data_IF_064642410537
#
_entry.id   IF_064642410537
#
_cell.length_a   1.000
_cell.length_b   1.000
_cell.length_c   1.000
_cell.angle_alpha   90.00
_cell.angle_beta   90.00
_cell.angle_gamma   90.00
#
_symmetry.space_group_name_H-M   'P 1'
#
loop_
_entity.id
_entity.type
_entity.pdbx_description
1 polymer ?
#
# COMPACT_ATOMS: atom_id res chain seq x y z
N UNK A 1 -0.44 2.49 -22.49
CA UNK A 1 0.05 1.05 -22.39
C UNK A 1 -1.02 0.82 -21.42
N UNK A 2 -1.50 -1.12 -21.27
CA UNK A 2 -2.06 -1.12 -20.10
C UNK A 2 -0.66 -1.60 -19.64
N UNK A 3 -1.22 -1.73 -17.85
CA UNK A 3 -0.37 -2.44 -16.98
C UNK A 3 -0.83 -3.37 -16.79
N UNK A 4 0.00 -4.65 -16.30
CA UNK A 4 -0.22 -5.45 -15.42
C UNK A 4 0.17 -5.57 -14.08
N UNK A 5 -0.64 -5.74 -13.52
CA UNK A 5 -0.81 -5.04 -11.64
C UNK A 5 -1.13 -6.62 -10.97
N UNK A 6 0.38 -7.01 -9.95
CA UNK A 6 -0.07 -7.96 -9.22
C UNK A 6 -0.85 -7.22 -7.89
N UNK A 7 -1.79 -8.06 -7.75
CA UNK A 7 -2.63 -7.90 -6.24
C UNK A 7 -2.42 -9.25 -5.14
N UNK A 8 -1.74 -8.56 -4.40
CA UNK A 8 -1.14 -9.98 -3.10
C UNK A 8 -2.41 -10.00 -2.77
N UNK A 9 -3.33 -11.31 -2.97
CA UNK A 9 -4.42 -11.82 -2.54
C UNK A 9 -4.39 -13.07 -1.54
N UNK A 10 -3.58 -12.74 -0.40
CA UNK A 10 -3.72 -13.53 0.39
C UNK A 10 -4.98 -13.72 1.47
N UNK A 11 -5.35 -12.22 2.07
CA UNK A 11 -6.28 -11.56 3.05
C UNK A 11 -6.61 -9.99 2.97
N UNK A 12 -7.45 -10.14 3.25
CA UNK A 12 -7.82 -8.41 3.45
C UNK A 12 -8.79 -8.01 1.83
N UNK A 13 -9.10 -7.08 1.69
CA UNK A 13 -9.67 -5.93 0.74
C UNK A 13 -8.93 -6.15 -0.67
N UNK A 14 -8.38 -7.59 -1.48
CA UNK A 14 -7.54 -7.82 -2.31
C UNK A 14 -8.91 -7.58 -3.69
N UNK A 15 -10.24 -7.89 -3.59
CA UNK A 15 -10.80 -8.02 -4.46
C UNK A 15 -11.35 -6.55 -4.61
N UNK A 16 -11.58 -5.27 -4.00
CA UNK A 16 -11.51 -4.46 -4.12
C UNK A 16 -10.35 -3.61 -4.79
N UNK A 17 -9.55 -3.71 -4.27
CA UNK A 17 -7.84 -3.42 -5.29
C UNK A 17 -8.07 -3.69 -6.34
N UNK A 18 -8.56 -5.12 -6.74
CA UNK A 18 -8.86 -5.46 -8.44
C UNK A 18 -9.60 -4.73 -8.91
N UNK A 19 -10.86 -4.41 -9.11
CA UNK A 19 -11.76 -4.02 -8.65
C UNK A 19 -11.70 -2.40 -9.74
N UNK A 20 -11.20 -2.06 -8.46
CA UNK A 20 -10.59 -0.17 -9.11
C UNK A 20 -9.43 -0.42 -10.20
N UNK A 21 -8.55 -1.54 -10.03
CA UNK A 21 -7.68 -1.49 -11.02
C UNK A 21 -7.73 -1.63 -12.71
N UNK A 22 -9.10 -2.90 -12.52
CA UNK A 22 -10.02 -3.04 -13.92
C UNK A 22 -10.79 -1.55 -14.14
N UNK A 23 -11.43 -1.01 -13.18
CA UNK A 23 -12.31 0.67 -13.78
C UNK A 23 -11.18 1.21 -14.28
N UNK A 24 -9.88 1.42 -13.67
CA UNK A 24 -8.64 2.31 -14.15
C UNK A 24 -7.88 1.97 -15.60
N UNK A 25 -8.65 0.23 -16.23
CA UNK A 25 -7.84 -0.03 -17.65
C UNK A 25 -6.53 -0.92 -17.52
N UNK A 26 -6.01 -1.34 -15.62
CA UNK A 26 -5.11 -1.82 -15.65
C UNK A 26 -5.67 -3.56 -15.81
N UNK A 27 -4.41 -4.50 -16.58
CA UNK A 27 -4.62 -6.17 -16.41
C UNK A 27 -4.38 -6.03 -14.71
N UNK A 28 -4.90 -7.01 -14.35
CA UNK A 28 -5.03 -7.61 -13.05
C UNK A 28 -4.69 -9.27 -13.11
N UNK A 29 -3.59 -9.89 -12.56
CA UNK A 29 -3.13 -10.87 -11.66
C UNK A 29 -3.09 -10.56 -10.50
N UNK A 30 -3.46 -12.28 -9.38
CA UNK A 30 -3.44 -12.15 -8.15
C UNK A 30 -2.11 -13.12 -7.95
N UNK A 31 -1.89 -12.49 -6.59
CA UNK A 31 -0.93 -13.58 -5.73
C UNK A 31 -1.13 -14.20 -5.41
N UNK A 32 -0.69 -15.87 -5.02
CA UNK A 32 -1.59 -16.29 -4.09
C UNK A 32 -0.70 -17.35 -3.28
N UNK A 33 0.61 -18.18 -4.15
CA UNK A 33 1.71 -18.80 -4.23
C UNK A 33 3.11 -18.43 -4.92
N UNK A 34 3.94 -19.00 -4.71
CA UNK A 34 5.32 -18.97 -5.62
C UNK A 34 5.25 -18.94 -6.80
N UNK A 35 4.34 -19.67 -7.53
CA UNK A 35 4.41 -20.02 -8.45
C UNK A 35 4.01 -18.86 -9.17
N UNK A 36 3.02 -18.28 -8.77
CA UNK A 36 2.52 -17.17 -9.65
C UNK A 36 3.87 -16.01 -9.83
N UNK A 37 4.61 -15.92 -8.66
CA UNK A 37 5.98 -15.09 -9.08
C UNK A 37 7.00 -14.92 -10.47
N UNK A 38 6.62 -16.24 -10.78
CA UNK A 38 6.97 -16.31 -12.34
C UNK A 38 6.87 -15.63 -13.42
N UNK A 39 5.41 -14.93 -13.15
CA UNK A 39 4.67 -14.22 -14.46
C UNK A 39 5.34 -12.73 -13.90
N UNK A 40 5.23 -12.37 -15.13
CA UNK A 40 5.78 -10.91 -15.34
C UNK A 40 5.03 -9.97 -14.76
N UNK A 41 5.19 -9.02 -13.96
CA UNK A 41 3.90 -7.73 -13.75
C UNK A 41 4.81 -6.69 -13.73
N UNK A 42 4.25 -5.22 -13.41
CA UNK A 42 4.96 -3.85 -13.64
C UNK A 42 4.89 -3.55 -12.15
N UNK A 43 3.70 -3.53 -11.50
CA UNK A 43 3.92 -3.16 -9.78
C UNK A 43 2.86 -4.13 -8.92
N UNK A 44 3.13 -4.33 -7.86
CA UNK A 44 2.55 -4.53 -6.66
C UNK A 44 1.63 -4.23 -5.84
N UNK A 45 0.47 -4.86 -5.85
CA UNK A 45 -0.52 -3.72 -4.89
C UNK A 45 -0.38 -4.88 -3.73
N UNK A 46 -0.17 -4.16 -2.32
CA UNK A 46 -0.37 -5.19 -1.06
C UNK A 46 -1.40 -4.44 -0.40
N UNK A 47 -2.44 -5.10 -0.34
CA UNK A 47 -4.03 -4.68 0.36
C UNK A 47 -4.12 -4.44 1.92
N UNK A 48 -5.19 -3.57 2.40
CA UNK A 48 -5.23 -3.29 3.53
C UNK A 48 -5.77 -4.84 3.92
N UNK A 49 -5.99 -5.45 5.54
CA UNK A 49 -6.10 -6.89 5.85
C UNK A 49 -5.82 -6.49 7.45
N UNK A 50 -5.27 -7.90 7.72
CA UNK A 50 -4.88 -8.10 9.14
C UNK A 50 -3.10 -8.47 8.93
N UNK A 51 -2.24 -7.78 9.33
CA UNK A 51 -0.91 -7.71 9.02
C UNK A 51 -0.10 -8.63 9.45
N UNK A 52 -0.41 -9.09 10.11
CA UNK A 52 -0.13 -10.12 11.36
C UNK A 52 -0.12 -11.43 10.54
N UNK A 53 -1.64 -12.21 9.70
CA UNK A 53 -1.81 -12.76 9.55
C UNK A 53 -1.38 -12.98 7.96
N UNK A 54 -1.26 -11.18 7.18
CA UNK A 54 -0.62 -11.43 5.57
C UNK A 54 0.77 -12.13 6.24
N UNK A 55 1.54 -11.29 6.72
CA UNK A 55 3.02 -11.57 7.12
C UNK A 55 2.94 -13.49 7.62
N UNK A 56 2.25 -13.77 7.99
CA UNK A 56 1.99 -15.14 8.50
C UNK A 56 2.28 -16.47 6.65
N UNK A 57 1.38 -15.52 6.28
CA UNK A 57 0.89 -16.24 5.23
C UNK A 57 2.20 -15.69 3.45
N UNK A 58 2.51 -14.46 3.80
CA UNK A 58 3.81 -14.79 3.00
C UNK A 58 5.18 -16.08 3.63
N UNK A 59 5.55 -15.80 4.28
CA UNK A 59 6.32 -16.71 5.08
C UNK A 59 6.30 -18.17 4.42
N UNK A 60 4.90 -18.70 4.99
CA UNK A 60 4.49 -19.87 4.96
C UNK A 60 4.21 -20.06 3.16
N UNK A 61 3.80 -19.40 2.70
CA UNK A 61 4.03 -19.66 0.91
C UNK A 61 4.99 -18.81 0.25
N UNK A 62 6.27 -18.96 0.86
CA UNK A 62 7.86 -18.38 0.40
C UNK A 62 7.55 -17.46 -0.85
N UNK A 63 6.89 -16.93 -0.14
CA UNK A 63 6.64 -15.55 -1.15
C UNK A 63 7.55 -14.73 -0.57
N UNK A 64 7.81 -14.33 0.93
CA UNK A 64 8.35 -13.57 1.71
C UNK A 64 9.45 -12.85 0.88
N UNK A 65 10.80 -13.82 0.95
CA UNK A 65 12.08 -13.27 0.31
C UNK A 65 12.26 -12.98 -1.35
N UNK A 66 11.30 -13.24 -1.89
CA UNK A 66 11.45 -12.75 -3.03
C UNK A 66 10.62 -11.61 -3.75
N UNK A 67 9.51 -11.46 -2.90
CA UNK A 67 8.73 -9.99 -3.03
C UNK A 67 9.57 -8.69 -2.13
N UNK A 68 10.15 -9.39 -1.43
CA UNK A 68 11.01 -8.31 -0.45
C UNK A 68 12.52 -8.00 -1.27
N UNK A 69 12.83 -8.53 -2.18
CA UNK A 69 14.35 -8.54 -3.00
C UNK A 69 14.02 -7.54 -4.27
N UNK A 70 12.76 -7.91 -4.82
CA UNK A 70 11.75 -6.89 -6.26
C UNK A 70 11.91 -6.31 -5.73
N UNK A 71 10.50 -5.41 -4.50
CA UNK A 71 10.70 -4.44 -3.65
C UNK A 71 12.12 -3.30 -3.56
N UNK A 72 13.02 -4.15 -3.04
CA UNK A 72 14.41 -3.48 -2.65
C UNK A 72 14.71 -2.90 -4.40
N UNK A 73 14.61 -3.97 -5.22
CA UNK A 73 15.29 -3.62 -6.40
C UNK A 73 14.19 -2.43 -7.60
N UNK A 74 13.61 -2.18 -6.72
CA UNK A 74 12.62 -1.08 -7.77
C UNK A 74 11.12 -1.27 -8.18
N UNK A 75 10.56 -3.08 -7.74
CA UNK A 75 9.48 -3.18 -8.23
C UNK A 75 8.52 -1.64 -7.69
N UNK A 76 7.56 -1.29 -8.47
CA UNK A 76 6.45 -0.03 -7.64
C UNK A 76 5.99 -0.74 -7.03
N UNK A 77 5.32 0.03 -6.07
CA UNK A 77 4.41 -0.63 -4.99
C UNK A 77 3.10 0.24 -4.73
N UNK A 78 2.07 0.06 -4.45
CA UNK A 78 0.75 0.63 -3.43
C UNK A 78 0.84 -0.17 -2.67
N UNK A 79 0.44 0.20 -1.57
CA UNK A 79 0.31 0.01 -0.70
C UNK A 79 -0.64 0.40 0.13
N UNK A 80 -1.72 -0.29 0.90
CA UNK A 80 -2.80 0.59 1.66
C UNK A 80 -3.09 -0.23 3.12
N UNK A 81 -3.41 1.28 4.40
CA UNK A 81 -3.56 -0.05 5.06
C UNK A 81 -2.48 -0.99 6.45
N UNK A 82 -2.77 -2.03 5.98
CA UNK A 82 -1.80 -3.20 6.27
C UNK A 82 -0.75 -3.43 5.44
N UNK A 83 -0.91 -3.00 4.43
CA UNK A 83 0.31 -3.08 3.32
C UNK A 83 1.16 -1.91 3.52
N UNK A 84 1.00 -0.83 4.25
CA UNK A 84 1.91 0.23 4.79
C UNK A 84 2.78 -0.38 6.10
N UNK A 85 1.89 -1.11 6.72
CA UNK A 85 2.76 -2.08 8.08
C UNK A 85 3.52 -2.30 7.83
N UNK A 86 3.38 -3.69 6.54
CA UNK A 86 4.14 -4.29 6.00
C UNK A 86 5.58 -3.90 5.23
N UNK A 87 5.71 -2.91 5.03
CA UNK A 87 6.39 -2.22 3.83
C UNK A 87 7.34 -1.16 5.23
N UNK A 88 7.10 -0.78 6.20
CA UNK A 88 7.41 -0.10 7.29
C UNK A 88 8.38 -0.69 8.01
N UNK A 89 9.88 0.13 8.34
CA UNK A 89 11.22 0.00 9.10
C UNK A 89 10.98 -0.94 10.22
N UNK A 90 9.93 -0.02 10.69
CA UNK A 90 9.02 -0.08 11.99
C UNK A 90 8.13 0.04 12.93
N UNK A 91 7.54 -0.98 13.55
CA UNK A 91 6.42 -0.58 14.23
C UNK A 91 6.19 -0.40 15.78
N UNK A 92 5.81 0.83 16.48
CA UNK A 92 5.88 1.33 17.32
C UNK A 92 5.32 0.29 18.73
N UNK A 93 6.16 -0.24 19.63
CA UNK A 93 5.81 -0.84 20.47
C UNK A 93 5.33 -2.19 20.29
N UNK A 94 6.22 -2.79 19.21
CA UNK A 94 5.63 -4.01 18.38
C UNK A 94 7.27 -4.83 17.20
N UNK A 95 7.77 -5.80 17.92
CA UNK A 95 8.80 -6.40 17.62
C UNK A 95 8.77 -6.96 16.44
N UNK A 96 8.00 -6.96 15.96
CA UNK A 96 7.28 -7.84 14.66
C UNK A 96 7.98 -6.95 13.24
N UNK A 97 8.68 -7.81 12.50
CA UNK A 97 9.22 -6.80 11.38
C UNK A 97 8.67 -7.88 10.01
N UNK A 98 8.73 -6.81 9.17
CA UNK A 98 8.14 -7.81 7.95
C UNK A 98 8.69 -7.01 6.41
N UNK A 99 8.61 -6.40 5.68
CA UNK A 99 9.46 -6.12 4.44
C UNK A 99 10.61 -5.05 4.88
N UNK A 100 10.04 -4.45 6.00
CA UNK A 100 11.30 -2.96 5.83
C UNK A 100 11.58 -2.66 4.97
N UNK A 101 11.14 -1.98 4.25
CA UNK A 101 12.09 -1.12 2.42
C UNK A 101 11.11 0.20 2.79
N UNK A 102 10.58 0.67 3.70
CA UNK A 102 9.53 2.22 3.61
C UNK A 102 10.34 2.55 5.31
N UNK A 103 11.33 3.71 4.86
CA UNK A 103 11.75 4.24 5.77
C UNK A 103 10.92 5.01 6.74
N UNK A 104 9.78 4.30 7.46
CA UNK A 104 8.86 5.01 8.31
C UNK A 104 8.56 4.19 9.67
N UNK A 105 8.17 4.79 10.78
CA UNK A 105 7.61 4.75 11.61
C UNK A 105 6.28 4.24 11.58
N UNK A 106 5.57 3.04 11.88
CA UNK A 106 3.78 2.95 12.05
C UNK A 106 3.14 2.83 13.53
N UNK A 107 2.53 2.89 13.92
CA UNK A 107 1.90 2.47 15.01
C UNK A 107 0.32 2.07 14.43
N UNK A 108 -0.05 0.74 14.65
CA UNK A 108 -0.79 0.02 14.56
C UNK A 108 -2.12 0.63 15.45
N UNK A 109 -3.75 0.59 14.83
CA UNK A 109 -4.85 1.01 15.61
C UNK A 109 -4.77 2.54 15.98
N UNK A 110 -4.34 3.50 15.50
CA UNK A 110 -3.84 4.77 16.14
C UNK A 110 -4.86 5.54 16.35
N UNK A 111 -5.92 5.38 15.60
CA UNK A 111 -7.34 6.45 15.63
C UNK A 111 -8.31 5.88 16.51
N UNK A 112 -7.77 5.07 18.07
CA UNK A 112 -8.76 4.67 18.86
C UNK A 112 -9.77 3.83 18.96
N UNK A 113 -10.48 3.22 19.76
CA UNK A 113 -11.98 2.76 19.50
C UNK A 113 -12.86 3.09 19.02
N UNK A 114 -13.17 4.78 19.58
CA UNK A 114 -14.04 5.84 18.69
C UNK A 114 -13.65 6.53 17.88
N UNK A 115 -12.98 6.06 17.13
CA UNK A 115 -12.87 6.84 15.44
C UNK A 115 -12.30 5.47 14.74
N UNK A 116 -12.73 4.50 15.31
CA UNK A 116 -12.35 3.04 14.49
C UNK A 116 -12.47 3.26 12.64
N UNK A 117 -13.34 4.49 12.05
CA UNK A 117 -13.68 4.14 11.01
C UNK A 117 -14.32 5.44 10.79
N UNK A 118 -13.52 6.12 10.46
CA UNK A 118 -14.36 7.63 9.37
C UNK A 118 -13.82 7.85 8.06
N UNK A 119 -15.07 8.68 7.64
CA UNK A 119 -14.43 9.04 6.02
C UNK A 119 -14.12 10.24 6.38
N UNK A 120 -13.52 11.20 5.33
CA UNK A 120 -12.75 12.64 5.07
C UNK A 120 -12.38 12.74 3.82
N UNK A 121 -12.23 13.94 3.65
CA UNK A 121 -11.57 14.54 2.47
C UNK A 121 -10.17 15.01 2.95
N UNK A 122 -9.17 15.09 1.81
CA UNK A 122 -7.81 16.03 2.15
C UNK A 122 -6.80 16.31 0.74
N UNK A 123 -5.84 16.88 0.94
CA UNK A 123 -5.23 16.79 -0.28
C UNK A 123 -4.09 15.65 -0.67
N UNK A 124 -4.05 15.27 -1.76
CA UNK A 124 -2.78 14.13 -1.61
C UNK A 124 -2.26 14.70 -3.54
N UNK A 125 -0.89 14.84 -3.58
CA UNK A 125 -0.03 14.90 -4.30
C UNK A 125 -0.73 16.21 -5.19
N UNK A 126 -0.61 17.29 -4.62
CA UNK A 126 -1.74 18.20 -5.53
C UNK A 126 -2.52 17.93 -5.93
N UNK A 127 -3.49 16.96 -5.89
CA UNK A 127 -5.10 16.61 -5.77
C UNK A 127 -6.09 17.06 -5.01
N UNK A 128 -6.48 18.00 -5.17
CA UNK A 128 -7.40 18.72 -4.21
C UNK A 128 -8.77 18.02 -3.73
N UNK A 129 -8.93 17.94 -2.53
CA UNK A 129 -10.44 17.38 -1.87
C UNK A 129 -11.18 15.50 -2.34
N UNK A 130 -9.27 14.38 -1.97
CA UNK A 130 -9.68 13.28 -2.50
C UNK A 130 -10.24 12.75 -1.21
N UNK A 131 -11.73 11.81 -1.40
CA UNK A 131 -11.99 11.44 -0.39
C UNK A 131 -11.25 10.41 0.27
N UNK A 132 -11.23 9.94 1.15
CA UNK A 132 -10.25 8.62 2.10
C UNK A 132 -11.47 8.55 3.25
N UNK A 133 -11.05 7.17 3.24
CA UNK A 133 -11.79 6.14 4.01
C UNK A 133 -11.15 5.74 4.94
N UNK A 134 -10.78 5.84 6.64
CA UNK A 134 -10.13 5.89 7.34
C UNK A 134 -10.85 3.91 8.23
N UNK A 135 -10.06 2.51 8.44
CA UNK A 135 -10.74 1.47 8.71
C UNK A 135 -9.61 1.16 9.74
N UNK A 136 -9.89 1.66 11.56
CA UNK A 136 -8.76 0.85 11.92
C UNK A 136 -7.51 1.51 11.47
N UNK A 137 -6.89 2.24 11.07
CA UNK A 137 -6.15 2.40 10.10
C UNK A 137 -4.73 3.03 11.14
N UNK A 138 -3.56 2.31 10.54
CA UNK A 138 -1.80 2.48 11.40
C UNK A 138 -2.27 4.36 11.30
N UNK A 139 -1.13 4.47 12.16
CA UNK A 139 -0.87 6.27 11.97
C UNK A 139 0.77 6.60 11.44
N UNK A 140 1.82 6.90 10.83
CA UNK A 140 3.23 7.47 10.49
C UNK A 140 3.15 8.12 11.81
N UNK A 141 4.08 7.47 12.50
CA UNK A 141 4.49 8.66 13.65
C UNK A 141 6.13 9.04 13.49
N UNK A 142 6.32 8.28 12.23
CA UNK A 142 7.92 8.91 11.86
C UNK A 142 8.20 8.47 10.57
N UNK A 143 8.71 9.71 9.79
CA UNK A 143 9.27 9.95 8.22
C UNK A 143 10.45 10.06 8.49
N UNK A 144 11.11 9.28 7.64
CA UNK A 144 12.49 9.24 7.56
C UNK A 144 13.18 9.65 6.34
N UNK A 145 14.39 10.03 6.38
CA UNK A 145 14.75 10.77 5.30
C UNK A 145 14.79 9.98 3.76
N UNK A 146 14.11 10.68 2.79
CA UNK A 146 14.13 10.23 1.24
C UNK A 146 12.43 9.71 1.27
N UNK A 147 12.03 9.96 2.24
CA UNK A 147 10.81 9.72 2.14
C UNK A 147 9.77 10.80 1.82
N UNK A 148 8.86 10.95 0.89
CA UNK A 148 8.19 12.58 0.50
C UNK A 148 7.19 12.01 0.56
N UNK A 149 5.94 12.76 2.04
CA UNK A 149 4.91 13.04 2.42
C UNK A 149 3.86 13.51 1.24
N UNK A 150 2.76 12.37 0.72
CA UNK A 150 1.75 12.90 -0.50
C UNK A 150 0.39 13.75 0.26
N UNK A 151 0.28 13.32 1.30
CA UNK A 151 -1.39 13.47 2.16
C UNK A 151 -1.12 13.76 3.80
N UNK A 152 -1.73 14.59 4.75
CA UNK A 152 -1.93 14.72 5.98
C UNK A 152 -3.45 14.82 6.43
N UNK A 153 -3.37 14.20 7.38
CA UNK A 153 -4.75 14.38 7.91
C UNK A 153 -4.28 14.88 9.53
N UNK A 154 -5.12 15.91 9.81
CA UNK A 154 -4.60 16.70 11.68
C UNK A 154 -2.96 16.61 11.94
N UNK A 155 -2.16 17.13 10.94
CA UNK A 155 -0.66 17.29 11.48
C UNK A 155 -0.43 15.99 11.46
N UNK A 156 -0.74 14.93 11.05
CA UNK A 156 0.01 14.05 11.25
C UNK A 156 -0.12 13.32 9.32
N UNK A 157 1.24 12.51 8.92
CA UNK A 157 1.23 12.04 7.29
C UNK A 157 0.07 10.78 7.36
N UNK A 158 -0.52 10.27 6.11
CA UNK A 158 -1.32 9.49 5.94
C UNK A 158 -1.39 9.19 4.38
N UNK A 159 -0.07 9.53 3.95
CA UNK A 159 0.46 9.05 2.64
C UNK A 159 1.45 9.52 2.04
N UNK A 160 2.50 8.22 1.96
CA UNK A 160 3.90 8.65 1.71
C UNK A 160 4.38 8.25 0.65
N UNK A 161 5.57 9.06 0.15
CA UNK A 161 6.43 7.95 -1.60
C UNK A 161 7.61 7.81 -0.67
N UNK A 162 8.60 6.60 -1.20
CA UNK A 162 10.35 6.43 -1.04
C UNK A 162 10.29 5.60 -2.20
N UNK A 163 11.31 6.51 -3.50
CA UNK A 163 11.55 5.88 -4.55
C UNK A 163 10.28 5.66 -5.31
N UNK A 164 9.53 4.16 -5.13
CA UNK A 164 8.27 3.80 -6.32
C UNK A 164 7.32 3.12 -5.18
N UNK A 165 7.79 3.27 -4.07
CA UNK A 165 6.73 2.52 -3.16
C UNK A 165 5.82 4.08 -2.75
N UNK A 166 4.72 3.87 -2.88
CA UNK A 166 3.23 4.20 -2.49
C UNK A 166 2.24 3.68 -1.32
N UNK A 167 2.25 4.49 0.26
CA UNK A 167 2.07 3.90 1.18
C UNK A 167 1.06 4.97 1.67
N UNK A 168 -0.25 4.42 1.94
CA UNK A 168 -1.57 4.79 2.40
C UNK A 168 -2.12 4.01 3.77
N UNK A 169 -2.48 5.14 4.82
CA UNK A 169 -2.87 5.02 5.92
C UNK A 169 -4.51 4.07 5.77
N UNK A 170 -5.10 4.98 4.75
CA UNK A 170 -6.25 4.90 4.52
C UNK A 170 -6.51 4.07 3.18
N UNK A 171 -7.59 3.47 2.89
CA UNK A 171 -8.19 2.74 1.44
C UNK A 171 -9.05 3.38 0.63
N UNK A 172 -8.58 3.80 -0.57
CA UNK A 172 -8.70 4.80 -1.59
C UNK A 172 -9.43 3.73 -2.28
N UNK A 173 -9.58 2.38 -2.17
CA UNK A 173 -9.83 1.44 -3.41
C UNK A 173 -11.54 0.72 -2.48
N UNK A 174 -11.76 1.60 -1.78
CA UNK A 174 -13.48 1.08 -1.18
C UNK A 174 -13.98 2.53 -1.63
N UNK A 175 -13.36 3.20 -2.25
CA UNK A 175 -14.09 4.53 -2.55
C UNK A 175 -14.40 4.40 -4.43
N UNK A 176 -15.36 5.40 -4.76
CA UNK A 176 -15.84 5.29 -6.58
C UNK A 176 -14.39 6.16 -7.06
N UNK A 177 -13.58 7.20 -6.17
CA UNK A 177 -12.60 8.02 -6.61
C UNK A 177 -11.32 7.32 -6.59
N UNK A 178 -10.84 7.15 -8.14
CA UNK A 178 -9.64 6.22 -8.63
C UNK A 178 -8.81 7.53 -8.70
N UNK A 179 -9.02 8.62 -8.76
CA UNK A 179 -8.07 9.61 -8.69
C UNK A 179 -6.29 9.25 -8.11
N UNK A 180 -6.18 8.84 -7.22
CA UNK A 180 -5.24 8.58 -6.07
C UNK A 180 -4.25 7.16 -6.56
N UNK A 181 -5.24 6.10 -7.41
CA UNK A 181 -4.71 5.05 -8.01
C UNK A 181 -4.24 5.38 -9.44
N UNK A 182 -4.69 6.28 -10.17
CA UNK A 182 -4.61 6.68 -11.46
C UNK A 182 -3.15 7.43 -11.63
N UNK A 183 -2.71 8.56 -10.65
CA UNK A 183 -1.77 9.16 -9.78
C UNK A 183 -0.38 8.07 -9.58
N UNK A 184 -0.74 6.54 -9.25
CA UNK A 184 0.20 6.12 -9.21
C UNK A 184 0.50 5.49 -10.70
N UNK A 185 -0.92 4.90 -11.23
CA UNK A 185 -0.68 4.28 -12.58
C UNK A 185 0.12 4.73 -13.13
N UNK A 186 0.00 6.35 -13.21
CA UNK A 186 0.94 7.30 -14.34
C UNK A 186 2.28 7.49 -13.43
N UNK A 187 2.81 7.62 -12.73
CA UNK A 187 4.04 6.82 -11.86
C UNK A 187 4.36 5.96 -12.43
N UNK A 188 4.05 4.99 -12.42
CA UNK A 188 4.72 3.98 -12.94
C UNK A 188 5.21 3.69 -14.68
N UNK A 189 3.99 4.69 -15.47
CA UNK A 189 4.62 4.62 -16.85
C UNK A 189 5.50 5.49 -17.20
N UNK A 190 5.88 7.05 -16.21
CA UNK A 190 6.94 7.80 -16.71
C UNK A 190 8.37 7.05 -16.30
N UNK A 191 8.48 5.94 -15.46
CA UNK A 191 9.35 5.36 -15.00
C UNK A 191 10.32 4.37 -15.97
N UNK A 192 9.54 4.67 -16.97
CA UNK A 192 9.75 3.70 -18.75
C UNK A 192 10.47 4.37 -19.71
N UNK A 193 10.37 5.33 -19.50
CA UNK A 193 11.25 6.56 -20.28
C UNK A 193 12.58 7.36 -19.68
#
# INVERSE_FOLDING_TARGET
>A
MTHRIAVLALQGDFAEHENALRQCGSEVMEIRQSADLQKSFDALVIPGGESTVIGKLLRELELFTELQARIRAGLPVFATCAGLILLADRIENDSAAYFRTLDVTVRRNAYGRQLGSFHTEGDFAGLDRVPMSFIRAPSIERVGNGVTVLSEFNGKPTAVLQGKQLALAYHPELLSDHRILQWFLNKIGDSRT
#
